data_IF_113022607329
#
_entry.id   IF_113022607329
#
_cell.length_a   1.000
_cell.length_b   1.000
_cell.length_c   1.000
_cell.angle_alpha   90.00
_cell.angle_beta   90.00
_cell.angle_gamma   90.00
#
_symmetry.space_group_name_H-M   'P 1'
#
loop_
_entity.id
_entity.type
_entity.pdbx_description
1 polymer ?
#
# COMPACT_ATOMS: atom_id res chain seq x y z
N UNK A 1 26.35 36.22 -20.44
CA UNK A 1 24.69 35.45 -19.96
C UNK A 1 24.61 34.14 -19.94
N UNK A 2 25.07 33.39 -18.35
CA UNK A 2 25.43 31.96 -18.17
C UNK A 2 24.22 31.02 -18.42
N UNK A 3 23.41 30.30 -19.00
CA UNK A 3 22.51 29.65 -19.45
C UNK A 3 22.65 28.69 -17.70
N UNK A 4 21.71 29.15 -16.73
CA UNK A 4 21.09 27.82 -15.56
C UNK A 4 20.47 26.62 -16.19
N UNK A 5 20.76 26.12 -16.90
CA UNK A 5 20.00 25.14 -17.14
C UNK A 5 20.78 23.81 -15.92
N UNK A 6 19.61 23.07 -15.16
CA UNK A 6 19.84 22.17 -14.30
C UNK A 6 20.87 20.98 -14.29
N UNK A 7 21.68 21.28 -12.99
CA UNK A 7 22.96 19.80 -13.79
C UNK A 7 22.54 18.45 -13.67
N UNK A 8 21.46 17.93 -13.57
CA UNK A 8 20.96 16.20 -13.82
C UNK A 8 20.40 16.09 -15.38
N UNK A 9 20.32 17.82 -15.99
CA UNK A 9 20.05 17.56 -17.33
C UNK A 9 21.29 17.38 -18.53
N UNK A 10 21.68 15.97 -18.54
CA UNK A 10 22.83 15.66 -19.29
C UNK A 10 22.17 14.64 -20.99
N UNK A 11 22.13 15.42 -21.51
CA UNK A 11 21.82 14.83 -23.08
C UNK A 11 22.64 13.52 -23.48
N UNK A 12 23.92 13.31 -23.24
CA UNK A 12 24.76 12.17 -23.24
C UNK A 12 24.55 10.81 -22.71
N UNK A 13 23.91 11.10 -21.06
CA UNK A 13 23.14 10.04 -20.73
C UNK A 13 22.35 9.22 -21.34
N UNK A 14 21.98 9.42 -22.60
CA UNK A 14 20.69 8.40 -23.04
C UNK A 14 21.31 7.89 -24.13
N UNK A 15 22.56 7.73 -24.67
CA UNK A 15 23.35 7.21 -25.90
C UNK A 15 23.66 5.88 -25.21
N UNK A 16 23.26 5.14 -24.37
CA UNK A 16 24.51 3.80 -24.02
C UNK A 16 23.19 3.12 -23.04
N UNK A 17 22.11 3.31 -23.60
CA UNK A 17 21.33 1.77 -23.72
C UNK A 17 21.11 1.30 -24.53
N UNK A 18 22.02 0.01 -24.67
CA UNK A 18 22.04 -1.30 -26.00
C UNK A 18 20.35 -1.37 -25.63
N UNK A 19 19.78 -1.64 -26.94
CA UNK A 19 18.75 -2.27 -26.96
C UNK A 19 18.80 -3.69 -26.68
N UNK A 20 18.70 -3.91 -25.47
CA UNK A 20 17.84 -5.15 -24.67
C UNK A 20 16.68 -5.16 -24.79
N UNK A 21 16.13 -6.16 -25.33
CA UNK A 21 14.67 -6.17 -25.03
C UNK A 21 13.84 -6.37 -24.06
N UNK A 22 13.69 -5.11 -23.82
CA UNK A 22 12.66 -4.62 -22.26
C UNK A 22 11.21 -4.87 -23.10
N UNK A 23 10.77 -6.07 -23.24
CA UNK A 23 9.43 -5.95 -23.49
C UNK A 23 8.24 -4.99 -22.63
N UNK A 24 8.28 -3.25 -23.29
CA UNK A 24 7.59 -2.60 -23.09
C UNK A 24 6.13 -2.88 -23.00
N UNK A 25 6.20 -3.02 -21.69
CA UNK A 25 4.47 -3.34 -21.45
C UNK A 25 4.14 -1.61 -21.36
N UNK A 26 3.03 -1.96 -22.91
CA UNK A 26 2.59 -0.48 -23.40
C UNK A 26 1.44 -0.36 -21.98
N UNK A 27 0.78 0.78 -21.44
CA UNK A 27 0.06 0.71 -20.15
C UNK A 27 -1.15 1.31 -21.31
N UNK A 28 -1.73 0.95 -22.03
CA UNK A 28 -3.52 1.68 -22.24
C UNK A 28 -4.01 2.38 -21.01
N UNK A 29 -3.72 3.78 -21.55
CA UNK A 29 -4.62 4.15 -20.15
C UNK A 29 -6.06 4.65 -21.29
N UNK A 30 -7.56 3.92 -21.44
CA UNK A 30 -8.17 4.26 -21.64
C UNK A 30 -8.78 5.21 -20.76
N UNK A 31 -8.55 6.19 -21.67
CA UNK A 31 -9.02 8.24 -21.14
C UNK A 31 -10.72 7.95 -21.76
N UNK A 32 -12.21 7.76 -21.04
CA UNK A 32 -13.27 8.07 -21.17
C UNK A 32 -13.75 6.95 -20.99
N UNK A 33 -13.46 5.87 -20.44
CA UNK A 33 -14.14 4.34 -20.13
C UNK A 33 -14.55 5.12 -18.94
N UNK A 34 -15.83 4.94 -18.13
CA UNK A 34 -16.43 4.79 -16.79
C UNK A 34 -15.41 3.64 -16.03
N UNK A 35 -14.82 4.06 -14.73
CA UNK A 35 -14.10 3.10 -14.27
C UNK A 35 -15.22 1.65 -13.80
N UNK A 36 -14.85 0.77 -13.25
CA UNK A 36 -14.96 -0.73 -13.29
C UNK A 36 -15.52 -0.86 -12.04
N UNK A 37 -14.51 0.21 -11.06
CA UNK A 37 -15.13 0.12 -9.70
C UNK A 37 -14.30 1.17 -9.39
N UNK A 38 -14.88 1.98 -7.98
CA UNK A 38 -14.23 2.99 -7.33
C UNK A 38 -14.01 2.83 -5.83
N UNK A 39 -12.62 2.71 -5.53
CA UNK A 39 -12.94 2.78 -3.97
C UNK A 39 -11.10 3.90 -3.55
N UNK A 40 -12.13 3.97 -2.37
CA UNK A 40 -11.31 5.04 -1.30
C UNK A 40 -10.71 4.44 -0.04
N UNK A 41 -9.93 4.46 -0.70
CA UNK A 41 -8.37 3.74 0.77
C UNK A 41 -7.86 5.17 1.71
N UNK A 42 -8.28 3.99 3.13
CA UNK A 42 -8.55 5.51 4.29
C UNK A 42 -7.15 5.07 5.23
N UNK A 43 -6.12 5.33 5.37
CA UNK A 43 -5.06 5.34 6.14
C UNK A 43 -4.83 6.45 7.31
N UNK A 44 -5.89 5.61 8.64
CA UNK A 44 -5.43 7.16 9.57
C UNK A 44 -3.98 6.57 10.22
N UNK A 45 -3.08 7.37 10.39
CA UNK A 45 -1.98 7.79 10.85
C UNK A 45 -1.54 8.73 12.23
N UNK A 46 -0.67 8.37 12.84
CA UNK A 46 -0.28 9.32 13.91
C UNK A 46 0.58 10.16 13.41
N UNK A 47 1.72 9.94 12.90
CA UNK A 47 2.88 10.70 12.60
C UNK A 47 3.09 9.94 10.90
N UNK A 48 3.86 9.02 10.68
CA UNK A 48 4.81 8.37 9.73
C UNK A 48 3.61 7.03 8.88
N UNK A 49 4.02 7.22 7.75
CA UNK A 49 3.75 5.80 7.33
C UNK A 49 5.34 4.61 6.96
N UNK A 50 4.60 3.64 6.83
CA UNK A 50 5.94 2.92 6.34
C UNK A 50 6.62 2.70 5.17
N UNK A 51 7.79 2.14 5.18
CA UNK A 51 8.01 2.40 3.30
C UNK A 51 7.26 0.81 2.76
N UNK A 52 7.24 0.27 3.82
CA UNK A 52 6.76 -1.57 3.10
C UNK A 52 5.08 -0.85 2.66
N UNK A 53 4.01 0.30 3.13
CA UNK A 53 3.06 0.46 3.18
C UNK A 53 3.42 1.45 2.42
N UNK A 54 3.67 2.23 1.49
CA UNK A 54 3.97 2.87 0.58
C UNK A 54 4.31 1.97 -0.41
N UNK A 55 5.54 1.51 -0.48
CA UNK A 55 5.57 0.59 -1.76
C UNK A 55 4.38 -0.54 -2.23
N UNK A 56 3.53 -0.98 -1.25
CA UNK A 56 2.49 -1.85 -1.27
C UNK A 56 1.20 -0.86 -2.11
N UNK A 57 1.26 0.61 -1.44
CA UNK A 57 -0.15 1.60 -1.85
C UNK A 57 0.37 1.84 -3.57
N UNK A 58 1.51 1.99 -4.22
CA UNK A 58 2.33 2.50 -5.28
C UNK A 58 1.79 1.43 -6.20
N UNK A 59 2.08 0.01 -5.57
CA UNK A 59 1.76 -1.60 -6.47
C UNK A 59 0.62 -1.72 -6.46
N UNK A 60 -0.21 -0.99 -5.85
CA UNK A 60 -1.72 -1.44 -5.62
C UNK A 60 -2.66 -0.10 -6.82
N UNK A 61 -2.22 0.56 -6.72
CA UNK A 61 -2.41 1.95 -7.63
C UNK A 61 -2.34 1.44 -9.17
N UNK A 62 -0.76 1.12 -9.25
CA UNK A 62 -0.77 0.53 -11.08
C UNK A 62 -1.99 -0.15 -11.00
N UNK A 63 -1.68 -1.45 -10.05
CA UNK A 63 -2.42 -2.78 -10.43
C UNK A 63 -4.36 -2.01 -10.66
N UNK A 64 -4.76 -1.66 -9.96
CA UNK A 64 -5.88 -0.49 -10.00
C UNK A 64 -5.89 -0.30 -11.70
N UNK A 65 -5.46 0.95 -12.20
CA UNK A 65 -5.26 1.76 -12.98
C UNK A 65 -4.95 0.27 -14.67
N UNK A 66 -4.24 -0.51 -14.39
CA UNK A 66 -4.21 -1.97 -15.59
C UNK A 66 -6.00 -2.40 -15.49
N UNK A 67 -6.41 -2.90 -14.40
CA UNK A 67 -8.13 -3.29 -14.49
C UNK A 67 -8.73 -1.77 -14.90
N UNK A 68 -8.44 -1.02 -14.51
CA UNK A 68 -9.89 0.09 -15.18
C UNK A 68 -10.49 0.65 -13.68
N UNK A 69 -9.98 0.39 -12.48
CA UNK A 69 -9.87 0.71 -11.18
C UNK A 69 -9.91 1.79 -10.85
N UNK A 70 -10.53 3.24 -10.18
CA UNK A 70 -10.49 4.29 -10.14
C UNK A 70 -10.07 4.15 -8.78
N UNK A 71 -8.53 4.15 -7.88
CA UNK A 71 -8.37 4.47 -6.60
C UNK A 71 -8.16 5.86 -5.93
N UNK A 72 -8.29 6.21 -5.02
CA UNK A 72 -8.18 7.01 -3.96
C UNK A 72 -7.38 7.15 -2.73
N UNK A 73 -6.58 7.58 -2.48
CA UNK A 73 -6.07 7.57 -0.73
C UNK A 73 -6.34 8.88 -0.29
N UNK A 74 -6.79 8.55 1.13
CA UNK A 74 -7.19 9.29 1.98
C UNK A 74 -6.38 9.34 3.58
N UNK A 75 -4.63 10.16 3.70
CA UNK A 75 -3.80 9.49 4.80
C UNK A 75 -4.54 11.02 5.97
N UNK A 76 -4.99 10.88 7.08
CA UNK A 76 -5.48 11.36 7.96
C UNK A 76 -4.76 11.01 9.34
N UNK A 77 -4.30 12.12 9.60
CA UNK A 77 -3.59 12.67 11.04
C UNK A 77 -4.32 12.66 12.16
N UNK A 78 -4.21 11.79 12.85
CA UNK A 78 -5.05 11.59 13.80
C UNK A 78 -4.20 10.80 15.25
N UNK A 79 -4.20 11.18 16.27
CA UNK A 79 -3.58 11.06 17.48
C UNK A 79 -4.53 9.84 18.20
N UNK A 80 -5.84 9.86 17.71
CA UNK A 80 -6.86 8.61 18.48
C UNK A 80 -7.07 7.63 16.92
N UNK A 81 -7.24 6.52 16.90
CA UNK A 81 -7.37 5.33 15.81
C UNK A 81 -8.86 5.74 15.38
N UNK A 82 -9.72 5.87 16.91
CA UNK A 82 -11.37 5.87 16.52
C UNK A 82 -11.61 7.03 15.81
N UNK A 83 -11.25 8.36 16.69
CA UNK A 83 -11.66 9.60 15.72
C UNK A 83 -10.65 9.74 14.19
N UNK A 84 -9.94 9.38 13.76
CA UNK A 84 -9.05 9.10 12.26
C UNK A 84 -10.09 8.28 11.27
N UNK A 85 -10.35 6.94 12.21
CA UNK A 85 -11.50 5.78 11.40
C UNK A 85 -12.64 7.13 11.18
N UNK A 86 -13.45 7.72 12.03
CA UNK A 86 -14.91 8.32 12.45
C UNK A 86 -14.57 9.46 11.58
N UNK A 87 -13.61 10.06 11.15
CA UNK A 87 -13.36 11.15 10.04
C UNK A 87 -13.47 10.66 8.31
N UNK A 88 -12.37 9.20 8.66
CA UNK A 88 -12.35 8.76 7.02
C UNK A 88 -13.77 8.19 6.42
N UNK A 89 -14.70 7.56 7.45
CA UNK A 89 -16.04 7.45 7.12
C UNK A 89 -17.20 8.52 6.68
N UNK A 90 -16.73 9.66 7.47
CA UNK A 90 -17.75 11.09 7.12
C UNK A 90 -17.03 11.81 5.98
N UNK A 91 -15.71 11.09 4.82
CA UNK A 91 -15.14 11.79 4.52
C UNK A 91 -15.74 10.61 3.14
N UNK A 92 -15.72 9.40 3.07
CA UNK A 92 -16.72 8.54 2.39
C UNK A 92 -17.85 8.93 2.20
N UNK A 93 -18.77 9.27 3.13
CA UNK A 93 -19.90 9.48 2.98
C UNK A 93 -20.51 10.57 2.41
N UNK A 94 -19.28 11.62 2.37
CA UNK A 94 -19.85 13.51 2.16
C UNK A 94 -19.57 12.72 0.47
N UNK A 95 -19.08 12.13 0.16
CA UNK A 95 -18.62 11.39 -1.46
C UNK A 95 -18.98 10.20 -1.58
N UNK A 96 -20.14 9.36 -1.28
CA UNK A 96 -20.50 8.61 -1.52
C UNK A 96 -20.77 8.46 -3.12
N UNK A 97 -21.04 9.19 -3.72
CA UNK A 97 -21.69 9.19 -5.15
C UNK A 97 -20.14 8.84 -6.09
N UNK A 98 -19.03 9.15 -5.59
CA UNK A 98 -17.96 8.92 -5.77
C UNK A 98 -17.19 7.65 -5.90
N UNK A 99 -17.36 6.57 -4.67
CA UNK A 99 -17.04 5.65 -4.44
C UNK A 99 -18.02 4.54 -4.58
N UNK A 100 -17.44 2.90 -4.71
CA UNK A 100 -18.17 2.18 -4.67
C UNK A 100 -17.61 1.34 -3.34
N UNK A 101 -16.64 1.45 -2.69
CA UNK A 101 -15.78 0.87 -1.60
C UNK A 101 -14.63 1.89 -0.85
N UNK A 102 -15.20 1.52 0.52
CA UNK A 102 -14.28 2.50 1.50
C UNK A 102 -13.03 0.80 2.29
N UNK A 103 -11.95 1.10 1.92
CA UNK A 103 -10.76 0.58 2.75
C UNK A 103 -10.44 0.90 3.41
N UNK A 104 -9.93 0.12 4.69
CA UNK A 104 -9.22 0.77 5.38
C UNK A 104 -7.97 -0.43 5.92
N UNK A 105 -6.67 0.28 5.58
CA UNK A 105 -5.52 -0.12 5.34
C UNK A 105 -4.38 0.85 6.58
N UNK A 106 -3.56 0.07 7.28
CA UNK A 106 -3.31 0.75 8.64
C UNK A 106 -1.70 1.44 8.03
N UNK A 107 -1.33 2.88 8.60
CA UNK A 107 -0.31 2.84 8.06
C UNK A 107 1.48 2.30 7.93
N UNK A 108 0.95 0.95 8.59
CA UNK A 108 2.74 0.10 8.87
C UNK A 108 2.06 -1.39 8.14
N UNK A 109 0.96 -1.64 7.58
CA UNK A 109 0.61 -2.75 6.77
C UNK A 109 1.22 -3.14 5.62
N UNK A 110 2.34 -4.05 5.27
CA UNK A 110 2.31 -4.72 3.68
C UNK A 110 1.30 -5.52 3.64
N UNK A 111 0.81 -5.60 1.90
CA UNK A 111 -0.25 -5.86 1.59
C UNK A 111 0.13 -6.03 0.18
N UNK A 112 -0.64 -7.40 -0.41
CA UNK A 112 -0.67 -7.87 -1.52
C UNK A 112 -1.93 -7.22 -2.18
N UNK A 113 -1.77 -6.57 -3.68
CA UNK A 113 -3.16 -5.92 -4.49
C UNK A 113 -3.79 -6.96 -4.66
N UNK A 114 -3.43 -8.59 -4.88
CA UNK A 114 -4.50 -9.55 -5.01
C UNK A 114 -5.20 -10.01 -3.68
N UNK A 115 -4.92 -9.44 -2.63
CA UNK A 115 -5.62 -9.82 -1.67
C UNK A 115 -6.95 -8.54 -1.65
N UNK A 116 -6.83 -7.36 -1.68
CA UNK A 116 -7.90 -6.38 -1.91
C UNK A 116 -8.64 -7.22 -2.82
N UNK A 117 -8.13 -7.45 -4.20
CA UNK A 117 -9.09 -7.89 -5.23
C UNK A 117 -10.01 -9.47 -5.22
N UNK A 118 -9.52 -10.37 -4.05
CA UNK A 118 -10.35 -11.36 -4.23
C UNK A 118 -11.14 -10.66 -2.74
N UNK A 119 -10.97 -9.66 -1.74
CA UNK A 119 -12.10 -9.32 -0.93
C UNK A 119 -13.07 -8.45 -1.80
N UNK A 120 -12.84 -8.09 -2.91
CA UNK A 120 -13.87 -7.32 -3.81
C UNK A 120 -15.05 -8.06 -4.50
N UNK A 121 -13.78 -9.30 -5.46
CA UNK A 121 -15.08 -10.30 -5.96
C UNK A 121 -15.44 -11.49 -4.48
N UNK A 122 -15.10 -11.31 -3.43
CA UNK A 122 -16.32 -11.89 -2.52
C UNK A 122 -17.25 -11.39 -2.27
N UNK A 123 -17.78 -10.31 -2.72
CA UNK A 123 -19.15 -9.75 -2.76
C UNK A 123 -19.80 -9.48 -1.39
N UNK A 124 -19.34 -9.05 -0.61
CA UNK A 124 -19.60 -8.95 0.92
C UNK A 124 -19.75 -7.52 1.22
N UNK A 125 -20.68 -7.09 2.24
CA UNK A 125 -21.14 -5.99 2.58
C UNK A 125 -20.34 -5.34 3.20
N UNK A 126 -19.38 -6.10 4.12
CA UNK A 126 -18.33 -6.34 5.09
C UNK A 126 -17.79 -7.32 4.75
N UNK A 127 -16.10 -7.18 4.63
CA UNK A 127 -14.38 -8.74 4.74
C UNK A 127 -13.42 -7.22 5.47
N UNK A 128 -13.29 -8.26 5.91
CA UNK A 128 -11.25 -8.26 6.60
C UNK A 128 -10.64 -9.69 6.24
N UNK A 129 -9.24 -8.51 5.95
CA UNK A 129 -8.20 -10.03 6.16
C UNK A 129 -7.35 -10.00 7.20
N UNK A 130 -7.45 -10.83 8.46
CA UNK A 130 -6.41 -10.73 9.34
C UNK A 130 -5.01 -10.96 8.78
N UNK A 131 -4.33 -10.08 9.76
CA UNK A 131 -2.93 -9.98 9.60
C UNK A 131 -2.18 -9.97 11.35
N UNK A 132 -1.08 -10.77 10.81
CA UNK A 132 0.09 -11.18 12.40
C UNK A 132 0.30 -10.14 13.14
N UNK A 133 -0.28 -10.31 14.69
CA UNK A 133 0.26 -9.16 15.34
C UNK A 133 1.86 -8.96 15.38
N UNK A 134 2.41 -7.92 15.76
CA UNK A 134 3.56 -7.00 15.31
C UNK A 134 4.19 -7.62 17.15
N UNK A 135 4.64 -8.77 17.38
CA UNK A 135 4.35 -9.64 18.86
C UNK A 135 6.20 -10.45 18.33
N UNK A 136 6.84 -9.77 19.15
CA UNK A 136 8.07 -11.37 19.67
C UNK A 136 7.33 -12.05 20.51
N UNK A 137 7.61 -13.70 19.58
CA UNK A 137 6.51 -14.80 21.15
C UNK A 137 8.22 -15.05 21.44
N UNK A 138 8.71 -14.62 22.67
CA UNK A 138 9.81 -14.72 22.98
C UNK A 138 9.58 -16.76 23.87
N UNK A 139 8.54 -16.80 24.27
CA UNK A 139 8.55 -18.10 24.40
C UNK A 139 8.67 -19.41 23.34
N UNK A 140 8.06 -19.17 22.20
CA UNK A 140 8.54 -20.27 21.02
C UNK A 140 10.30 -19.97 20.39
N UNK A 141 10.67 -18.49 20.82
CA UNK A 141 11.82 -18.46 20.15
C UNK A 141 12.67 -19.33 21.59
N UNK A 142 12.92 -18.90 22.73
CA UNK A 142 13.43 -19.26 23.50
C UNK A 142 13.13 -21.20 23.53
N UNK A 143 12.29 -22.10 23.57
CA UNK A 143 12.20 -23.25 23.00
C UNK A 143 12.75 -24.06 21.88
N UNK A 144 12.98 -22.91 20.74
CA UNK A 144 13.89 -23.11 19.49
C UNK A 144 15.23 -23.26 20.01
N UNK A 145 15.66 -21.88 20.56
CA UNK A 145 17.28 -21.96 20.88
C UNK A 145 17.67 -22.71 21.67
N UNK A 146 16.78 -23.41 22.82
CA UNK A 146 17.16 -23.80 23.98
C UNK A 146 16.83 -25.34 23.42
N UNK A 147 16.18 -25.74 22.52
CA UNK A 147 16.30 -26.96 21.44
C UNK A 147 17.32 -27.25 20.86
N UNK A 148 18.11 -25.92 20.31
CA UNK A 148 19.66 -26.05 19.30
C UNK A 148 20.54 -25.92 20.72
N UNK A 149 20.80 -26.00 21.85
CA UNK A 149 21.83 -25.88 22.93
C UNK A 149 22.78 -24.26 22.51
N UNK A 150 21.96 -23.40 21.85
CA UNK A 150 22.44 -22.05 22.11
C UNK A 150 21.61 -21.42 23.28
N UNK A 151 21.08 -21.65 23.88
CA UNK A 151 20.83 -20.83 25.22
C UNK A 151 19.92 -21.69 26.17
N UNK A 152 21.04 -21.45 27.80
CA UNK A 152 20.51 -22.32 28.89
C UNK A 152 19.31 -22.08 29.76
N UNK A 153 19.23 -20.72 30.01
CA UNK A 153 17.97 -20.07 30.58
C UNK A 153 17.47 -19.14 29.95
N UNK A 154 16.07 -18.40 30.25
CA UNK A 154 14.94 -17.37 29.43
C UNK A 154 15.74 -15.84 29.40
N UNK A 155 16.68 -15.70 30.54
CA UNK A 155 17.97 -14.62 31.22
C UNK A 155 18.71 -14.74 30.23
N UNK A 156 18.73 -15.68 28.70
CA UNK A 156 20.22 -15.48 28.00
C UNK A 156 19.33 -14.58 26.56
N UNK A 157 17.99 -14.22 26.69
CA UNK A 157 17.51 -13.77 25.36
C UNK A 157 17.40 -12.42 25.61
#
# INVERSE_FOLDING_TARGET
MQNNEPIWFNEDTYQTIEEGNVESETIEINIGQQPKAKIMVCTPCHSDVSMHYTQAVLKFQMECMKQGILVSFSLLKSSLVTQGRNLCVAEFLNHSDNYDYLLFIDSDIDFESKTIFKMIGADKDIIACPYPMKMIDTDKIWSKLHKKNLIKTKDDL
#
